data_IF_173519072174
#
_entry.id   IF_173519072174
#
_cell.length_a   1.000
_cell.length_b   1.000
_cell.length_c   1.000
_cell.angle_alpha   90.00
_cell.angle_beta   90.00
_cell.angle_gamma   90.00
#
_symmetry.space_group_name_H-M   'P 1'
#
loop_
_entity.id
_entity.type
_entity.pdbx_description
1 polymer ?
#
# COMPACT_ATOMS: atom_id res chain seq x y z
N UNK A 1 -0.88 -26.81 9.83
CA UNK A 1 -0.25 -26.30 11.11
C UNK A 1 -1.87 -26.06 12.06
N UNK A 2 -1.72 -26.56 13.41
CA UNK A 2 -2.33 -26.15 14.48
C UNK A 2 -1.92 -24.97 14.99
N UNK A 3 -2.99 -23.94 14.70
CA UNK A 3 -2.87 -22.05 15.15
C UNK A 3 -3.27 -22.47 16.55
N UNK A 4 -2.48 -21.55 17.40
CA UNK A 4 -2.91 -21.90 18.89
C UNK A 4 -4.09 -20.81 19.01
N UNK A 5 -4.60 -21.20 20.03
CA UNK A 5 -6.01 -20.39 20.63
C UNK A 5 -5.98 -18.94 20.44
N UNK A 6 -4.93 -18.18 20.66
CA UNK A 6 -4.07 -17.09 20.59
C UNK A 6 -4.71 -16.41 19.02
N UNK A 7 -3.69 -17.28 18.19
CA UNK A 7 -3.28 -16.64 16.76
C UNK A 7 -5.44 -16.89 16.58
N UNK A 8 -5.68 -17.53 16.61
CA UNK A 8 -7.07 -18.08 16.22
C UNK A 8 -8.14 -17.19 16.26
N UNK A 9 -7.98 -16.70 18.02
CA UNK A 9 -9.05 -15.85 18.35
C UNK A 9 -8.78 -14.45 17.36
N UNK A 10 -7.42 -13.81 17.26
CA UNK A 10 -7.01 -12.50 16.52
C UNK A 10 -7.12 -12.50 15.10
N UNK A 11 -7.41 -13.91 14.73
CA UNK A 11 -7.61 -14.15 12.89
C UNK A 11 -9.09 -13.35 13.01
N UNK A 12 -10.31 -14.43 13.90
CA UNK A 12 -11.56 -13.87 13.29
C UNK A 12 -11.57 -12.73 13.37
N UNK A 13 -10.71 -11.69 14.88
CA UNK A 13 -10.73 -10.07 15.19
C UNK A 13 -10.55 -9.45 14.02
N UNK A 14 -9.60 -9.71 13.37
CA UNK A 14 -9.17 -9.07 12.23
C UNK A 14 -10.20 -9.49 10.84
N UNK A 15 -10.98 -10.54 11.12
CA UNK A 15 -12.02 -10.54 9.95
C UNK A 15 -13.09 -9.63 10.72
N UNK A 16 -13.44 -9.97 11.65
CA UNK A 16 -14.51 -9.11 12.30
C UNK A 16 -14.54 -7.57 12.06
N UNK A 17 -13.11 -6.93 12.40
CA UNK A 17 -12.82 -5.72 12.17
C UNK A 17 -12.83 -5.17 10.87
N UNK A 18 -12.29 -6.03 9.86
CA UNK A 18 -12.22 -5.59 8.10
C UNK A 18 -13.37 -5.39 7.62
N UNK A 19 -14.70 -6.35 8.55
CA UNK A 19 -16.26 -6.28 8.43
C UNK A 19 -16.90 -4.93 8.77
N UNK A 20 -16.30 -4.48 9.89
CA UNK A 20 -16.93 -3.48 10.62
C UNK A 20 -16.52 -2.33 9.51
N UNK A 21 -14.74 -1.99 9.15
CA UNK A 21 -14.42 -1.09 8.01
C UNK A 21 -14.97 -0.61 6.92
N UNK A 22 -15.54 -1.91 6.49
CA UNK A 22 -16.23 -2.41 4.92
C UNK A 22 -17.79 -1.97 5.49
N UNK A 23 -18.24 -1.90 6.67
CA UNK A 23 -19.56 -1.48 6.47
C UNK A 23 -19.72 -0.55 7.01
N UNK A 24 -18.54 0.46 7.51
CA UNK A 24 -18.50 1.97 8.19
C UNK A 24 -18.46 2.72 6.73
N UNK A 25 -17.20 2.56 5.52
CA UNK A 25 -17.04 2.69 4.54
C UNK A 25 -18.18 2.99 3.78
N UNK A 26 -19.51 1.65 3.59
CA UNK A 26 -20.41 1.78 3.27
C UNK A 26 -21.35 2.67 3.61
N UNK A 27 -21.40 2.48 5.17
CA UNK A 27 -22.85 3.41 5.78
C UNK A 27 -22.18 5.14 5.31
N UNK A 28 -21.01 5.36 5.87
CA UNK A 28 -20.74 7.10 5.34
C UNK A 28 -20.67 7.05 4.43
N UNK A 29 -21.02 6.55 3.25
CA UNK A 29 -21.18 6.95 1.77
C UNK A 29 -19.94 6.89 1.02
N UNK A 30 -18.47 6.65 1.65
CA UNK A 30 -17.02 6.71 1.70
C UNK A 30 -16.80 5.54 -0.01
N UNK A 31 -17.58 4.65 -0.04
CA UNK A 31 -17.16 3.85 -1.28
C UNK A 31 -17.30 4.51 -2.13
N UNK A 32 -18.30 5.43 -2.48
CA UNK A 32 -17.69 6.51 -3.68
C UNK A 32 -16.40 7.30 -4.03
N UNK A 33 -15.76 7.91 -2.89
CA UNK A 33 -14.59 8.55 -2.79
C UNK A 33 -13.10 7.33 -2.98
N UNK A 34 -13.77 6.57 -2.30
CA UNK A 34 -12.40 4.80 -2.02
C UNK A 34 -12.79 3.67 -2.57
N UNK A 35 -13.37 3.55 -3.76
CA UNK A 35 -13.96 2.12 -4.04
C UNK A 35 -12.67 1.18 -4.26
N UNK A 36 -11.40 2.14 -4.24
CA UNK A 36 -10.12 0.90 -4.94
C UNK A 36 -9.91 0.02 -3.83
N UNK A 37 -10.07 1.27 -2.43
CA UNK A 37 -9.82 1.07 -1.20
C UNK A 37 -10.63 -0.06 -0.26
N UNK A 38 -12.33 -0.17 -0.63
CA UNK A 38 -12.42 -1.06 -0.53
C UNK A 38 -12.66 -2.12 -0.94
N UNK A 39 -12.88 -2.20 -2.65
CA UNK A 39 -12.15 -3.79 -3.01
C UNK A 39 -11.16 -4.00 -2.41
N UNK A 40 -9.86 -3.50 -2.24
CA UNK A 40 -8.73 -4.08 -1.62
C UNK A 40 -9.24 -4.69 -0.26
N UNK A 41 -9.65 -4.28 0.19
CA UNK A 41 -10.29 -4.64 1.86
C UNK A 41 -11.13 -6.18 1.98
N UNK A 42 -11.84 -5.90 0.75
CA UNK A 42 -12.75 -7.02 0.49
C UNK A 42 -12.24 -8.11 -0.10
N UNK A 43 -11.34 -7.55 -0.92
CA UNK A 43 -10.75 -8.67 -1.82
C UNK A 43 -9.57 -9.75 -0.36
N UNK A 44 -9.48 -8.67 0.45
CA UNK A 44 -8.60 -9.39 1.90
C UNK A 44 -8.81 -10.13 2.68
N UNK A 45 -10.42 -9.71 2.85
CA UNK A 45 -11.39 -10.56 3.73
C UNK A 45 -11.53 -11.80 3.37
N UNK A 46 -11.63 -11.76 2.03
CA UNK A 46 -12.49 -13.07 1.28
C UNK A 46 -11.14 -13.76 1.28
N UNK A 47 -9.65 -13.56 0.88
CA UNK A 47 -8.88 -14.30 1.05
C UNK A 47 -8.83 -14.44 1.84
N UNK A 48 -9.03 -14.34 3.17
CA UNK A 48 -8.81 -14.69 4.78
C UNK A 48 -9.82 -16.01 4.58
N UNK A 49 -10.74 -15.71 4.43
CA UNK A 49 -12.25 -16.58 4.42
C UNK A 49 -11.78 -18.08 4.09
N UNK A 50 -10.98 -17.91 2.62
CA UNK A 50 -11.24 -19.22 1.88
C UNK A 50 -9.59 -19.93 2.56
N UNK A 51 -8.61 -19.25 3.08
CA UNK A 51 -7.27 -19.82 3.78
C UNK A 51 -8.59 -20.85 4.89
N UNK A 52 -9.09 -20.26 5.97
CA UNK A 52 -10.35 -20.68 6.80
C UNK A 52 -10.98 -22.31 5.81
N UNK A 53 -11.80 -21.53 5.28
CA UNK A 53 -12.06 -22.92 4.09
C UNK A 53 -11.45 -23.95 3.81
N UNK A 54 -10.27 -23.56 2.99
CA UNK A 54 -9.85 -24.65 2.01
C UNK A 54 -8.32 -24.34 2.88
N UNK A 55 -7.64 -24.40 4.07
CA UNK A 55 -6.44 -24.92 4.79
C UNK A 55 -6.29 -26.23 4.81
N UNK A 56 -7.45 -27.36 4.41
CA UNK A 56 -7.07 -28.67 4.25
C UNK A 56 -6.98 -29.11 2.54
N UNK A 57 -7.04 -28.12 1.80
CA UNK A 57 -6.59 -28.80 0.15
C UNK A 57 -5.38 -27.96 -0.20
N UNK A 58 -4.51 -28.53 -0.01
CA UNK A 58 -3.46 -27.20 -0.37
C UNK A 58 -3.23 -27.34 -2.14
N UNK A 59 -3.76 -27.73 -2.40
CA UNK A 59 -3.44 -27.43 -4.34
C UNK A 59 -4.44 -26.55 -4.83
N UNK A 60 -5.99 -26.35 -4.26
CA UNK A 60 -6.49 -25.47 -5.00
C UNK A 60 -6.83 -24.09 -3.91
N UNK A 61 -5.69 -24.22 -2.74
CA UNK A 61 -5.36 -23.16 -2.12
C UNK A 61 -4.55 -22.67 -2.93
N UNK A 62 -3.88 -22.82 -3.20
CA UNK A 62 -2.48 -22.58 -3.60
C UNK A 62 -3.10 -21.61 -4.96
N UNK A 63 -3.35 -22.18 -5.87
CA UNK A 63 -4.40 -21.45 -7.21
C UNK A 63 -5.13 -19.57 -6.96
N UNK A 64 -6.03 -20.43 -6.10
CA UNK A 64 -6.66 -19.02 -5.41
C UNK A 64 -6.07 -18.27 -5.01
N UNK A 65 -5.43 -18.78 -4.00
CA UNK A 65 -4.18 -17.49 -3.42
C UNK A 65 -4.05 -16.45 -4.33
N UNK A 66 -2.82 -17.44 -5.32
CA UNK A 66 -2.16 -16.64 -6.92
C UNK A 66 -2.73 -15.83 -7.31
N UNK A 67 -4.17 -15.69 -7.63
CA UNK A 67 -5.06 -15.27 -8.92
C UNK A 67 -5.36 -14.27 -7.83
N UNK A 68 -6.04 -14.37 -6.19
CA UNK A 68 -6.20 -13.30 -5.92
C UNK A 68 -5.29 -12.53 -5.14
N UNK A 69 -3.83 -12.88 -5.01
CA UNK A 69 -2.80 -12.03 -5.05
C UNK A 69 -2.26 -11.04 -5.86
N UNK A 70 -2.44 -11.40 -7.00
CA UNK A 70 -2.48 -11.21 -8.46
C UNK A 70 -3.26 -9.84 -8.58
N UNK A 71 -4.71 -10.08 -8.25
CA UNK A 71 -5.68 -9.05 -8.41
C UNK A 71 -5.67 -8.15 -6.89
N UNK A 72 -5.01 -8.45 -5.83
CA UNK A 72 -4.87 -7.44 -4.36
C UNK A 72 -3.35 -6.90 -5.06
N UNK A 73 -2.56 -6.96 -5.93
CA UNK A 73 -1.27 -6.41 -6.13
C UNK A 73 -1.95 -4.56 -6.99
N UNK A 74 -2.98 -5.38 -8.25
CA UNK A 74 -3.61 -4.28 -9.10
C UNK A 74 -4.44 -3.60 -8.60
N UNK A 75 -4.81 -3.80 -7.14
CA UNK A 75 -5.94 -3.60 -6.76
C UNK A 75 -5.28 -2.37 -5.48
N UNK A 76 -3.61 -2.64 -4.73
CA UNK A 76 -3.06 -1.85 -4.24
C UNK A 76 -2.57 -0.95 -5.16
N UNK A 77 -2.53 -1.03 -6.32
CA UNK A 77 -1.75 0.12 -7.35
C UNK A 77 -2.77 1.09 -7.70
N UNK A 78 -4.12 0.22 -7.68
CA UNK A 78 -5.55 1.34 -7.74
C UNK A 78 -5.76 2.33 -6.69
N UNK A 79 -5.68 1.56 -5.42
CA UNK A 79 -5.77 2.33 -3.92
C UNK A 79 -4.28 3.36 -4.02
N UNK A 80 -3.19 3.33 -4.38
CA UNK A 80 -2.49 4.05 -4.30
C UNK A 80 -2.82 5.23 -5.47
N UNK A 81 -3.09 4.92 -6.49
CA UNK A 81 -3.65 5.95 -7.40
C UNK A 81 -4.86 7.11 -7.02
N UNK A 82 -5.87 5.99 -6.62
CA UNK A 82 -6.85 7.08 -5.73
C UNK A 82 -6.80 7.74 -5.05
N UNK A 83 -6.28 7.70 -3.90
CA UNK A 83 -5.29 8.31 -2.86
C UNK A 83 -4.52 9.51 -3.25
N UNK A 84 -3.65 9.24 -4.42
CA UNK A 84 -3.27 10.17 -4.69
C UNK A 84 -4.02 11.39 -6.00
N UNK A 85 -4.81 10.73 -6.25
CA UNK A 85 -5.53 11.58 -6.98
C UNK A 85 -5.90 12.59 -6.25
N UNK A 86 -6.92 12.00 -5.32
CA UNK A 86 -7.40 12.69 -4.10
C UNK A 86 -6.72 13.72 -3.40
N UNK A 87 -5.51 13.20 -2.78
CA UNK A 87 -4.77 14.10 -2.72
C UNK A 87 -4.68 15.59 -3.39
N UNK A 88 -3.93 15.42 -5.05
CA UNK A 88 -3.72 16.14 -5.86
C UNK A 88 -5.26 17.03 -6.69
N UNK A 89 -6.51 16.40 -6.14
CA UNK A 89 -7.51 16.83 -6.66
C UNK A 89 -7.23 18.90 -6.88
N UNK A 90 -6.94 19.34 -5.74
CA UNK A 90 -6.72 20.56 -5.80
C UNK A 90 -5.63 21.77 -6.51
N UNK A 91 -5.04 20.65 -7.23
CA UNK A 91 -4.09 21.50 -7.64
C UNK A 91 -3.45 20.59 -9.31
N UNK A 92 -4.06 20.95 -10.27
CA UNK A 92 -4.57 20.39 -11.71
C UNK A 92 -2.95 20.64 -12.32
N UNK A 93 -2.36 21.36 -11.66
CA UNK A 93 -0.64 21.59 -12.49
C UNK A 93 -0.11 20.09 -12.10
N UNK A 94 0.24 19.58 -11.22
CA UNK A 94 1.00 18.28 -10.28
C UNK A 94 0.32 17.23 -10.81
N UNK A 95 -1.21 17.11 -11.16
CA UNK A 95 -1.54 15.99 -11.75
C UNK A 95 -1.28 15.45 -13.05
N UNK A 96 -0.26 16.25 -13.87
CA UNK A 96 0.04 16.57 -15.29
C UNK A 96 1.91 15.61 -14.48
N UNK A 97 2.32 16.12 -13.51
CA UNK A 97 3.80 15.58 -13.20
C UNK A 97 3.40 14.41 -12.46
N UNK A 98 2.19 13.33 -12.48
CA UNK A 98 1.78 12.73 -11.75
C UNK A 98 1.52 11.29 -12.72
N UNK A 99 1.72 11.53 -13.84
CA UNK A 99 1.63 10.36 -14.99
C UNK A 99 3.14 9.81 -14.88
N UNK A 100 4.17 10.81 -14.98
CA UNK A 100 5.52 10.59 -15.33
C UNK A 100 6.06 9.94 -13.45
N UNK A 101 5.69 10.69 -12.88
CA UNK A 101 5.72 9.97 -11.23
C UNK A 101 5.50 8.62 -11.36
N UNK A 102 4.38 8.24 -12.05
CA UNK A 102 3.57 7.08 -11.55
C UNK A 102 4.72 5.95 -12.52
N UNK A 103 5.06 6.30 -13.92
CA UNK A 103 5.74 5.61 -14.67
C UNK A 103 7.14 5.51 -13.73
N UNK A 104 7.71 6.14 -13.39
CA UNK A 104 9.21 5.80 -12.61
C UNK A 104 9.43 5.27 -11.69
N UNK A 105 8.02 5.08 -10.52
CA UNK A 105 7.93 4.50 -9.54
C UNK A 105 7.43 3.25 -10.38
N UNK A 106 6.64 2.85 -10.93
CA UNK A 106 6.52 1.50 -12.07
C UNK A 106 7.89 1.34 -11.96
N UNK A 107 8.87 1.78 -13.01
CA UNK A 107 10.13 1.38 -13.05
C UNK A 107 11.11 0.92 -11.95
N UNK A 108 10.81 1.92 -10.96
CA UNK A 108 12.06 1.74 -9.58
C UNK A 108 11.39 -0.04 -9.23
N UNK A 109 9.64 -0.06 -8.90
CA UNK A 109 9.31 -1.59 -8.33
C UNK A 109 9.75 -2.12 -8.97
N UNK A 110 9.62 -2.35 -10.69
CA UNK A 110 10.22 -3.54 -11.21
C UNK A 110 11.53 -3.99 -11.15
N UNK A 111 12.46 -2.68 -11.28
CA UNK A 111 13.53 -3.30 -10.93
C UNK A 111 13.89 -3.17 -9.62
N UNK A 112 13.32 -3.31 -8.88
CA UNK A 112 13.34 -3.85 -7.15
C UNK A 112 12.80 -5.02 -7.40
N UNK A 113 11.76 -5.16 -7.87
CA UNK A 113 11.25 -6.83 -7.81
C UNK A 113 12.04 -7.53 -8.98
N UNK A 114 13.04 -7.11 -10.14
CA UNK A 114 14.17 -7.92 -10.10
C UNK A 114 14.83 -7.85 -9.54
N UNK A 115 15.89 -7.26 -8.65
CA UNK A 115 16.58 -7.26 -7.94
C UNK A 115 16.38 -8.21 -6.57
N UNK A 116 15.31 -7.71 -6.29
CA UNK A 116 15.05 -9.18 -5.53
C UNK A 116 14.91 -10.71 -5.86
N UNK A 117 14.41 -10.47 -6.99
CA UNK A 117 14.71 -12.34 -7.84
C UNK A 117 15.69 -12.59 -7.75
N UNK A 118 16.46 -11.85 -8.30
CA UNK A 118 18.25 -12.28 -8.39
C UNK A 118 18.77 -12.69 -7.39
N UNK A 119 18.44 -11.83 -6.26
CA UNK A 119 19.30 -12.07 -4.80
C UNK A 119 18.47 -13.69 -3.84
N UNK A 120 17.61 -13.45 -4.03
CA UNK A 120 17.08 -14.62 -3.73
C UNK A 120 17.33 -15.98 -4.71
N UNK A 121 17.94 -15.91 -5.72
CA UNK A 121 18.63 -16.62 -6.72
C UNK A 121 19.45 -17.62 -5.91
N UNK A 122 19.87 -16.98 -4.66
CA UNK A 122 21.38 -17.24 -4.35
C UNK A 122 21.16 -18.77 -3.03
N UNK A 123 19.88 -18.03 -2.40
CA UNK A 123 19.63 -18.31 -1.31
C UNK A 123 18.78 -19.70 -1.13
N UNK A 124 18.29 -20.28 -2.10
CA UNK A 124 16.86 -21.75 -1.89
C UNK A 124 17.81 -22.52 -2.50
N UNK A 125 19.10 -23.18 -2.42
CA UNK A 125 19.30 -24.39 -2.68
C UNK A 125 19.01 -25.31 -1.41
N UNK A 126 17.67 -25.29 -1.23
CA UNK A 126 17.48 -26.51 -0.37
C UNK A 126 16.38 -26.67 0.66
N UNK A 127 14.79 -26.27 0.82
CA UNK A 127 14.64 -25.50 1.65
C UNK A 127 13.13 -26.26 0.89
N UNK A 128 12.84 -27.08 1.55
CA UNK A 128 11.45 -27.73 1.16
C UNK A 128 10.31 -27.19 2.64
N UNK A 129 9.39 -26.72 1.93
CA UNK A 129 7.78 -26.95 2.58
C UNK A 129 6.60 -26.61 1.64
N UNK A 130 7.21 -25.56 0.57
CA UNK A 130 6.02 -24.81 -0.30
C UNK A 130 6.91 -24.56 -1.97
N UNK A 131 6.35 -24.85 -2.96
CA UNK A 131 6.75 -24.61 -4.31
C UNK A 131 7.82 -23.49 -4.06
N UNK A 132 8.96 -23.55 -4.05
CA UNK A 132 10.35 -22.27 -3.63
C UNK A 132 10.31 -21.05 -4.73
N UNK A 133 9.42 -21.83 -6.04
CA UNK A 133 8.80 -20.30 -6.72
C UNK A 133 7.70 -19.27 -6.40
N UNK A 134 6.76 -19.89 -5.59
CA UNK A 134 5.90 -19.45 -5.51
C UNK A 134 6.41 -18.56 -4.09
N UNK A 135 6.92 -18.86 -3.16
CA UNK A 135 7.52 -17.57 -1.92
C UNK A 135 7.97 -16.89 -2.78
N UNK A 136 8.87 -17.11 -3.69
CA UNK A 136 9.79 -16.01 -4.64
C UNK A 136 9.00 -15.03 -5.20
N UNK A 137 7.72 -15.42 -5.90
CA UNK A 137 7.09 -14.54 -6.72
C UNK A 137 6.46 -13.75 -5.61
N UNK A 138 5.85 -14.36 -4.12
CA UNK A 138 5.00 -13.49 -2.99
C UNK A 138 5.62 -12.50 -3.03
N UNK A 139 6.76 -12.66 -2.40
CA UNK A 139 7.63 -11.90 -1.56
C UNK A 139 8.12 -11.03 -2.77
N UNK A 140 8.23 -11.22 -3.99
CA UNK A 140 8.48 -9.76 -5.22
C UNK A 140 7.25 -9.41 -5.35
N UNK A 141 6.14 -9.73 -4.87
CA UNK A 141 4.90 -8.94 -5.37
C UNK A 141 4.90 -7.90 -4.33
N UNK A 142 5.02 -8.41 -2.43
CA UNK A 142 4.62 -7.79 -1.56
C UNK A 142 5.66 -6.51 -1.30
N UNK A 143 7.09 -7.03 -2.09
CA UNK A 143 7.96 -5.97 -2.05
C UNK A 143 7.80 -4.74 -2.89
N UNK A 144 7.39 -5.41 -4.21
CA UNK A 144 6.70 -3.86 -5.04
C UNK A 144 5.74 -3.45 -4.76
N UNK A 145 4.63 -3.79 -4.27
CA UNK A 145 3.62 -2.97 -3.86
C UNK A 145 4.01 -2.42 -2.36
N UNK A 146 5.39 -2.46 -1.75
CA UNK A 146 5.44 -1.83 -0.69
C UNK A 146 6.25 -0.52 -1.29
N UNK A 147 7.43 -0.84 -2.23
CA UNK A 147 8.11 -0.08 -2.56
C UNK A 147 7.00 1.05 -3.27
N UNK A 148 5.94 0.74 -4.12
CA UNK A 148 5.43 1.44 -5.01
C UNK A 148 4.56 2.91 -3.93
N UNK A 149 4.02 1.84 -2.94
CA UNK A 149 3.27 2.73 -1.61
C UNK A 149 3.96 3.82 -0.97
N UNK A 150 5.19 3.37 -0.72
CA UNK A 150 6.00 4.25 0.19
C UNK A 150 6.92 5.39 -0.86
N UNK A 151 6.95 5.12 -1.56
CA UNK A 151 7.20 6.24 -2.49
C UNK A 151 6.63 7.27 -2.79
N UNK A 152 4.93 6.72 -3.34
CA UNK A 152 3.62 7.93 -3.67
C UNK A 152 3.70 8.38 -2.17
N UNK A 153 3.88 7.69 -0.82
CA UNK A 153 3.33 8.10 0.42
C UNK A 153 4.78 9.18 0.66
N UNK A 154 6.07 9.39 0.40
CA UNK A 154 7.13 10.21 0.69
C UNK A 154 6.65 11.41 -0.26
N UNK A 155 6.35 10.89 -1.71
CA UNK A 155 6.01 11.72 -2.31
C UNK A 155 5.06 13.29 -2.27
N UNK A 156 3.87 11.93 -1.39
CA UNK A 156 2.84 13.42 -0.62
C UNK A 156 3.17 13.83 0.00
N UNK A 157 4.61 13.52 1.59
CA UNK A 157 4.79 13.72 2.35
C UNK A 157 6.12 14.89 1.86
N UNK A 158 6.54 15.21 0.77
CA UNK A 158 7.08 16.01 0.46
C UNK A 158 6.55 17.27 -0.16
N UNK A 159 5.96 16.92 -1.19
CA UNK A 159 4.84 18.29 -1.78
C UNK A 159 3.85 18.63 -0.45
N UNK A 160 3.95 19.62 -0.15
CA UNK A 160 2.92 20.34 0.40
C UNK A 160 1.20 20.18 0.03
N UNK A 161 0.70 19.01 0.22
CA UNK A 161 -0.49 18.44 -0.81
C UNK A 161 -1.65 18.84 0.58
N UNK A 162 -2.64 19.73 0.56
CA UNK A 162 -3.47 19.75 1.25
C UNK A 162 -4.60 18.66 1.13
N UNK A 163 -4.31 18.05 1.86
CA UNK A 163 -4.71 16.39 1.87
C UNK A 163 -6.01 16.44 2.57
N UNK A 164 -7.49 15.55 2.54
CA UNK A 164 -8.32 15.25 3.69
C UNK A 164 -7.71 14.86 4.67
N UNK A 165 -8.47 14.37 5.75
CA UNK A 165 -7.97 13.77 6.91
C UNK A 165 -8.14 12.49 6.75
N UNK A 166 -9.21 11.99 6.18
CA UNK A 166 -9.40 10.74 5.68
C UNK A 166 -8.29 10.04 4.42
N UNK A 167 -7.50 10.40 3.74
CA UNK A 167 -6.71 10.81 2.64
C UNK A 167 -4.94 10.24 3.47
N UNK A 168 -4.87 11.25 4.90
CA UNK A 168 -3.91 10.67 4.92
C UNK A 168 -3.71 9.14 6.47
N UNK A 169 -4.53 9.31 6.98
CA UNK A 169 -5.20 7.72 7.58
C UNK A 169 -5.23 6.93 6.69
N UNK A 170 -5.61 6.91 5.44
CA UNK A 170 -5.72 6.03 4.44
C UNK A 170 -4.41 5.42 4.38
N UNK A 171 -3.26 6.82 3.58
CA UNK A 171 -1.77 6.49 3.50
C UNK A 171 -1.27 6.29 4.33
N UNK A 172 -1.01 6.42 5.57
CA UNK A 172 -0.31 5.96 6.49
C UNK A 172 -1.00 4.60 6.54
N UNK A 173 -2.07 4.23 6.98
CA UNK A 173 -2.61 2.62 7.21
C UNK A 173 -2.24 1.86 5.91
N UNK A 174 -2.45 2.14 5.49
CA UNK A 174 -1.93 0.99 3.76
C UNK A 174 -0.31 1.35 3.48
N UNK A 175 0.55 2.23 3.93
CA UNK A 175 1.83 1.95 4.18
C UNK A 175 2.40 0.99 5.11
N UNK A 176 1.47 1.44 6.48
CA UNK A 176 1.73 0.04 7.34
C UNK A 176 1.32 -1.29 7.23
N UNK A 177 0.33 -1.52 6.45
CA UNK A 177 -0.21 -2.71 6.03
C UNK A 177 0.94 -3.19 5.35
N UNK A 178 1.32 -2.54 4.15
CA UNK A 178 2.11 -2.74 3.22
C UNK A 178 3.62 -3.80 4.06
N UNK A 179 4.06 -2.64 4.96
CA UNK A 179 4.96 -3.02 5.50
C UNK A 179 5.00 -4.54 6.42
N UNK A 180 3.87 -4.27 7.20
CA UNK A 180 3.85 -5.59 7.93
C UNK A 180 3.93 -6.49 7.14
N UNK A 181 3.28 -6.89 6.00
CA UNK A 181 2.99 -7.86 5.01
C UNK A 181 4.42 -8.49 4.63
N UNK A 182 5.04 -7.60 4.38
CA UNK A 182 6.41 -7.86 3.44
C UNK A 182 7.52 -8.40 4.39
N UNK A 183 7.06 -7.61 5.83
CA UNK A 183 8.48 -7.92 7.13
C UNK A 183 7.70 -9.48 7.26
N UNK A 184 6.32 -9.40 7.76
CA UNK A 184 6.21 -11.17 8.23
C UNK A 184 6.98 -12.29 7.07
N UNK A 185 6.68 -12.34 5.81
CA UNK A 185 6.93 -12.64 4.74
C UNK A 185 8.58 -13.28 4.87
N UNK A 186 9.33 -11.78 5.09
CA UNK A 186 11.01 -11.92 5.72
C UNK A 186 11.18 -12.82 6.37
N UNK A 187 10.88 -12.28 7.43
CA UNK A 187 10.89 -12.70 8.57
C UNK A 187 10.64 -14.25 8.75
N UNK A 188 9.52 -14.93 8.01
CA UNK A 188 9.06 -16.45 8.24
C UNK A 188 10.27 -16.79 7.29
N UNK A 189 10.98 -16.53 6.14
CA UNK A 189 11.80 -16.62 5.01
C UNK A 189 13.29 -16.75 5.97
N UNK A 190 13.76 -15.89 6.75
CA UNK A 190 14.81 -16.16 7.28
C UNK A 190 15.39 -16.76 8.87
N UNK A 191 13.61 -16.81 9.80
CA UNK A 191 14.01 -17.20 11.52
C UNK A 191 12.04 -18.05 11.19
N UNK A 192 12.36 -19.42 10.42
CA UNK A 192 11.14 -20.16 10.57
C UNK A 192 10.64 -20.75 12.16
N UNK A 193 11.87 -20.63 13.05
CA UNK A 193 11.59 -21.26 14.61
C UNK A 193 10.74 -20.12 15.39
N UNK A 194 10.49 -18.66 14.82
CA UNK A 194 9.12 -18.03 15.42
C UNK A 194 8.31 -17.50 14.66
N UNK A 195 8.04 -18.40 14.11
CA UNK A 195 7.21 -18.13 13.16
C UNK A 195 5.85 -17.86 13.87
N UNK A 196 5.50 -18.30 15.09
CA UNK A 196 4.23 -18.22 15.94
C UNK A 196 4.01 -16.67 16.22
N UNK A 197 5.29 -16.46 17.16
CA UNK A 197 5.74 -15.09 17.70
C UNK A 197 5.33 -13.84 16.47
N UNK A 198 5.54 -13.92 14.86
CA UNK A 198 5.44 -13.11 13.89
C UNK A 198 4.07 -13.50 13.53
N UNK A 199 3.73 -14.07 13.47
CA UNK A 199 2.49 -14.54 13.09
C UNK A 199 1.25 -13.57 13.99
N UNK A 200 1.75 -13.78 15.39
CA UNK A 200 0.66 -12.84 16.90
C UNK A 200 1.15 -11.39 16.44
N UNK A 201 2.06 -11.31 16.08
CA UNK A 201 2.85 -10.24 16.09
C UNK A 201 1.81 -9.26 14.90
N UNK A 202 1.83 -9.77 13.33
CA UNK A 202 1.59 -9.26 12.32
C UNK A 202 -0.34 -9.13 12.57
N UNK A 203 -0.67 -10.14 13.24
CA UNK A 203 -2.34 -10.35 13.54
C UNK A 203 -2.27 -9.33 14.24
N UNK A 204 -1.87 -8.97 15.50
CA UNK A 204 -2.05 -7.96 16.41
C UNK A 204 -1.85 -6.20 15.55
N UNK A 205 -0.97 -6.17 14.79
CA UNK A 205 -0.67 -4.98 14.15
C UNK A 205 -1.19 -4.38 12.99
N UNK A 206 -2.32 -5.72 12.22
CA UNK A 206 -3.33 -5.11 11.48
C UNK A 206 -4.56 -5.02 12.09
N UNK A 207 -4.82 -5.85 13.16
CA UNK A 207 -6.51 -5.54 13.74
C UNK A 207 -5.92 -3.90 14.57
N UNK A 208 -5.14 -3.45 14.59
CA UNK A 208 -4.77 -2.15 15.35
C UNK A 208 -4.93 -1.43 14.13
N UNK A 209 -4.59 -1.41 12.91
CA UNK A 209 -4.81 -0.98 11.49
C UNK A 209 -5.98 -0.65 11.49
N UNK A 210 -6.67 -1.79 11.27
CA UNK A 210 -8.38 -1.89 10.73
C UNK A 210 -8.93 -1.29 11.82
N UNK A 211 -8.78 -1.30 13.04
CA UNK A 211 -9.58 -0.61 14.26
C UNK A 211 -9.10 0.91 13.98
N UNK A 212 -7.87 1.64 13.42
CA UNK A 212 -7.97 2.97 13.29
C UNK A 212 -8.68 3.48 12.42
N UNK A 213 -8.81 2.77 10.97
CA UNK A 213 -9.85 2.72 9.82
C UNK A 213 -11.20 2.93 10.59
N UNK A 214 -11.67 1.90 11.35
CA UNK A 214 -13.13 1.93 11.90
C UNK A 214 -13.04 2.97 12.38
N UNK A 215 -12.34 3.70 13.10
CA UNK A 215 -12.38 4.85 13.89
C UNK A 215 -12.57 6.14 13.18
N UNK A 216 -11.31 6.30 12.73
CA UNK A 216 -10.65 7.02 11.77
C UNK A 216 -11.61 7.72 10.63
N UNK A 217 -11.78 6.70 10.05
CA UNK A 217 -12.66 6.60 8.29
C UNK A 217 -14.31 7.07 9.02
N UNK A 218 -14.56 8.52 8.76
CA UNK A 218 -15.90 9.67 8.90
C UNK A 218 -16.24 10.39 8.10
N UNK A 219 -16.94 10.60 7.49
CA UNK A 219 -17.17 11.89 6.37
C UNK A 219 -17.07 12.88 6.78
N UNK A 220 -16.99 13.47 8.25
CA UNK A 220 -16.21 14.55 8.53
C UNK A 220 -14.98 14.49 8.40
N UNK A 221 -14.30 13.48 8.69
CA UNK A 221 -12.68 13.87 8.08
C UNK A 221 -12.69 14.19 6.64
N UNK A 222 -13.53 14.36 5.96
CA UNK A 222 -13.41 14.70 4.51
C UNK A 222 -13.05 16.65 4.27
N UNK A 223 -13.84 16.91 5.06
CA UNK A 223 -14.23 18.51 5.35
C UNK A 223 -12.54 19.00 6.03
N UNK A 224 -12.09 18.16 7.02
CA UNK A 224 -11.03 18.68 7.55
C UNK A 224 -9.49 18.40 6.87
N UNK A 225 -9.16 19.87 6.98
CA UNK A 225 -7.88 20.08 5.62
C UNK A 225 -7.00 19.81 6.55
N UNK A 226 -6.20 18.74 6.42
CA UNK A 226 -4.78 18.44 6.65
C UNK A 226 -3.32 19.02 5.91
N UNK A 227 -2.58 19.70 6.22
CA UNK A 227 -1.69 20.29 5.17
C UNK A 227 -0.81 19.32 5.89
N UNK A 228 -0.20 18.53 4.87
CA UNK A 228 0.67 17.67 5.35
C UNK A 228 1.58 18.20 4.07
N UNK A 229 2.87 18.58 4.59
CA UNK A 229 4.85 18.70 3.72
C UNK A 229 5.36 19.68 4.60
N UNK A 230 6.10 20.16 3.78
CA UNK A 230 7.38 21.16 4.27
C UNK A 230 6.53 22.19 3.77
N UNK A 231 5.64 22.88 4.62
CA UNK A 231 5.23 24.63 4.07
C UNK A 231 6.56 25.34 3.24
N UNK A 232 6.80 25.38 1.92
CA UNK A 232 6.95 26.42 0.84
C UNK A 232 6.22 27.44 1.43
N UNK A 233 7.36 28.65 1.97
CA UNK A 233 6.46 29.94 2.34
C UNK A 233 5.79 30.21 0.71
N UNK A 234 4.84 30.87 0.71
CA UNK A 234 4.00 30.92 -0.26
C UNK A 234 5.08 32.19 -1.28
N UNK A 235 5.70 32.86 -0.26
CA UNK A 235 6.97 34.16 -0.74
C UNK A 235 7.69 33.12 -2.05
N UNK A 236 8.46 32.26 -0.88
CA UNK A 236 9.09 31.08 -1.61
C UNK A 236 8.70 30.47 -3.42
N UNK A 237 7.74 29.94 -3.14
CA UNK A 237 7.13 29.65 -4.61
C UNK A 237 6.83 30.29 -5.62
N UNK A 238 6.55 31.44 -5.08
CA UNK A 238 6.57 32.95 -6.39
C UNK A 238 7.80 33.13 -6.47
N UNK A 239 8.84 32.90 -5.58
CA UNK A 239 10.04 33.69 -5.87
C UNK A 239 10.84 32.52 -6.91
N UNK A 240 10.53 31.00 -6.44
CA UNK A 240 10.92 29.86 -7.68
C UNK A 240 10.15 29.49 -8.89
N UNK A 241 9.20 30.49 -9.18
CA UNK A 241 8.21 30.63 -10.47
C UNK A 241 8.94 31.86 -11.08
N UNK A 242 9.16 32.80 -10.62
CA UNK A 242 10.00 33.99 -11.08
C UNK A 242 11.32 33.56 -11.39
N UNK A 243 12.18 32.39 -10.63
CA UNK A 243 13.40 32.31 -10.98
C UNK A 243 13.50 31.45 -12.63
N UNK A 244 12.24 30.55 -12.17
CA UNK A 244 12.24 29.84 -13.51
C UNK A 244 12.04 30.23 -14.39
N UNK A 245 10.60 31.57 -14.48
CA UNK A 245 10.71 32.24 -15.80
C UNK A 245 12.29 33.05 -16.50
N UNK A 246 12.97 33.91 -15.43
CA UNK A 246 13.45 34.33 -15.20
C UNK A 246 14.94 33.22 -16.54
N UNK A 247 15.36 32.03 -15.95
CA UNK A 247 15.89 30.87 -16.79
C UNK A 247 15.87 30.73 -17.81
N UNK A 248 14.10 30.53 -18.14
CA UNK A 248 13.54 29.85 -19.15
C UNK A 248 13.52 31.02 -20.15
N UNK A 249 13.47 32.51 -19.90
CA UNK A 249 13.65 33.72 -20.66
C UNK A 249 14.94 34.30 -21.47
N UNK A 250 15.75 33.54 -20.88
CA UNK A 250 17.92 33.57 -20.81
C UNK A 250 17.80 32.65 -21.88
N UNK A 251 17.63 30.89 -21.32
CA UNK A 251 17.35 30.08 -22.54
C UNK A 251 16.39 30.44 -24.03
N UNK A 252 15.40 30.44 -23.98
CA UNK A 252 14.82 30.90 -24.91
C UNK A 252 15.38 31.62 -25.86
N UNK A 253 16.40 32.91 -25.58
CA UNK A 253 17.70 33.91 -26.02
C UNK A 253 19.22 33.53 -26.48
N UNK A 254 19.08 32.08 -26.26
CA UNK A 254 19.88 31.03 -26.30
C UNK A 254 20.39 30.34 -27.92
N UNK A 255 18.35 30.07 -27.88
CA UNK A 255 17.69 29.07 -28.62
C UNK A 255 17.66 29.83 -29.85
N UNK A 256 17.16 31.10 -29.92
CA UNK A 256 17.11 32.16 -30.83
C UNK A 256 18.64 32.92 -31.98
N UNK A 257 18.44 31.93 -33.23
CA UNK A 257 19.56 32.41 -33.96
C UNK A 257 19.24 33.80 -34.50
#
# INVERSE_FOLDING_TARGET
MRLSPAEQALWYFNIAAAILVLARLYSERLIRLYPALFAYILLDALEQATELVFARRRHVYGEIYFVGQSFKLALAILVVLELYQLALAKQPALARFGRQTLSYVFLIAILAGLANFFINTGASAGRDKYPTEFVRLEDTLDLVTLVVVVLIAGFLLWFPVRCSRNVAFCLGGFVWYSFQRWAGLVFTSYLPESTHTFSIAMLSASLLCLAVWATALRRTGEVSIIVTGHRWNPVEAERLTLQLDTINSRLARLVRP
#
